data_IF_790423318022
#
_entry.id   IF_790423318022
#
_cell.length_a   1.000
_cell.length_b   1.000
_cell.length_c   1.000
_cell.angle_alpha   90.00
_cell.angle_beta   90.00
_cell.angle_gamma   90.00
#
_symmetry.space_group_name_H-M   'P 1'
#
loop_
_entity.id
_entity.type
_entity.pdbx_description
1 polymer ?
#
# COMPACT_ATOMS: atom_id res chain seq x y z
N UNK A 1 -3.50 -5.43 6.91
CA UNK A 1 -3.28 -3.45 7.03
C UNK A 1 -2.10 -3.47 8.21
N UNK A 2 -1.97 -2.01 8.14
CA UNK A 2 -0.87 -1.59 9.82
C UNK A 2 -0.71 -2.71 11.00
N UNK A 3 -1.66 -3.22 10.91
CA UNK A 3 -2.17 -4.35 12.18
C UNK A 3 -1.15 -5.54 12.04
N UNK A 4 -1.14 -5.86 11.00
CA UNK A 4 -0.11 -7.41 10.47
C UNK A 4 1.16 -7.23 9.96
N UNK A 5 1.72 -7.16 11.89
CA UNK A 5 3.16 -7.03 12.03
C UNK A 5 3.63 -8.24 12.25
N UNK A 6 3.24 -9.16 12.43
CA UNK A 6 3.37 -10.74 12.57
C UNK A 6 2.78 -11.85 12.32
N UNK A 7 3.42 -12.44 11.26
CA UNK A 7 3.20 -13.49 10.29
C UNK A 7 4.08 -14.61 10.00
N UNK A 8 3.18 -15.71 9.66
CA UNK A 8 3.93 -17.03 9.09
C UNK A 8 3.78 -17.21 8.27
N UNK A 9 4.75 -17.91 7.15
CA UNK A 9 4.39 -18.62 5.90
C UNK A 9 4.90 -19.91 6.19
N UNK A 10 3.39 -20.73 5.35
CA UNK A 10 3.53 -22.17 5.38
C UNK A 10 3.92 -22.51 6.37
N UNK A 11 3.14 -22.16 7.94
CA UNK A 11 3.57 -23.40 8.63
C UNK A 11 4.78 -22.72 9.71
N UNK A 12 5.73 -21.95 9.14
CA UNK A 12 7.10 -21.72 9.27
C UNK A 12 7.28 -20.71 10.67
N UNK A 13 8.38 -20.40 10.90
CA UNK A 13 8.70 -19.49 12.07
C UNK A 13 7.77 -17.95 11.71
N UNK A 14 7.32 -17.04 13.24
CA UNK A 14 6.73 -16.36 13.06
C UNK A 14 8.04 -14.80 12.73
N UNK A 15 7.44 -14.86 11.33
CA UNK A 15 8.16 -13.19 11.15
C UNK A 15 7.75 -12.01 11.71
N UNK A 16 8.38 -10.85 12.08
CA UNK A 16 8.12 -9.84 12.57
C UNK A 16 8.76 -8.48 11.61
N UNK A 17 7.79 -7.70 11.25
CA UNK A 17 8.56 -6.71 10.30
C UNK A 17 7.90 -5.07 11.34
N UNK A 18 8.88 -4.37 10.90
CA UNK A 18 8.64 -3.11 11.22
C UNK A 18 7.39 -2.65 11.18
N UNK A 19 6.67 -1.47 12.08
CA UNK A 19 5.88 -0.67 12.37
C UNK A 19 6.00 0.06 10.63
N UNK A 20 4.62 0.69 10.44
CA UNK A 20 4.92 1.48 8.97
C UNK A 20 5.04 0.56 8.03
N UNK A 21 5.01 -0.31 7.68
CA UNK A 21 5.64 -0.72 6.84
C UNK A 21 4.61 -1.27 5.18
N UNK A 22 3.17 -1.39 5.82
CA UNK A 22 2.47 -1.39 4.69
C UNK A 22 2.29 -0.02 4.60
N UNK A 23 2.45 1.14 5.29
CA UNK A 23 2.35 2.54 4.65
C UNK A 23 3.51 2.97 3.63
N UNK A 24 4.53 2.05 4.28
CA UNK A 24 6.06 2.14 2.92
C UNK A 24 5.34 1.44 1.50
N UNK A 25 4.95 0.21 1.80
CA UNK A 25 4.42 -0.71 0.43
C UNK A 25 3.63 0.14 -0.41
N UNK A 26 2.55 1.02 0.45
CA UNK A 26 1.38 1.69 -0.43
C UNK A 26 2.48 3.05 -0.99
N UNK A 27 3.51 4.02 -0.60
CA UNK A 27 3.91 4.43 -2.04
C UNK A 27 4.53 3.69 -2.78
N UNK A 28 5.33 2.59 -2.17
CA UNK A 28 6.15 2.02 -3.39
C UNK A 28 5.58 1.90 -4.26
N UNK A 29 4.56 1.05 -4.24
CA UNK A 29 3.88 0.60 -5.34
C UNK A 29 3.71 1.09 -6.74
N UNK A 30 3.44 2.87 -6.44
CA UNK A 30 3.34 3.21 -7.67
C UNK A 30 4.28 3.52 -8.72
N UNK A 31 6.01 2.72 -8.03
CA UNK A 31 6.74 3.14 -9.01
C UNK A 31 7.09 1.93 -9.95
N UNK A 32 7.65 1.95 -11.08
CA UNK A 32 8.49 0.44 -11.45
C UNK A 32 9.94 1.13 -12.16
N UNK A 33 10.33 -0.04 -12.79
CA UNK A 33 11.29 0.53 -13.71
C UNK A 33 11.28 1.45 -14.86
N UNK A 34 10.09 1.31 -15.18
CA UNK A 34 9.24 2.42 -16.79
C UNK A 34 9.24 3.88 -15.86
N UNK A 35 9.22 4.06 -14.75
CA UNK A 35 8.80 4.74 -14.43
C UNK A 35 7.26 5.08 -13.32
N UNK A 36 6.83 6.32 -13.02
CA UNK A 36 5.48 6.29 -11.85
C UNK A 36 4.61 6.41 -12.50
N UNK A 37 3.52 5.01 -12.26
CA UNK A 37 1.94 4.50 -12.51
C UNK A 37 1.10 6.20 -12.51
N UNK A 38 1.45 7.00 -11.75
CA UNK A 38 0.96 8.42 -12.17
C UNK A 38 1.12 9.09 -13.11
N UNK A 39 2.17 9.07 -13.57
CA UNK A 39 2.32 9.45 -15.48
C UNK A 39 1.55 8.71 -16.30
N UNK A 40 1.05 7.55 -15.94
CA UNK A 40 0.69 6.52 -17.51
C UNK A 40 -1.42 6.70 -16.76
N UNK A 41 -1.86 7.16 -16.01
CA UNK A 41 -3.27 7.57 -15.27
C UNK A 41 -3.36 9.28 -15.94
N UNK A 42 -2.33 10.00 -16.23
CA UNK A 42 -2.23 11.39 -16.52
C UNK A 42 -2.45 11.09 -18.19
N UNK A 43 -1.94 10.27 -18.56
CA UNK A 43 -2.43 9.96 -20.77
C UNK A 43 -3.93 9.55 -20.60
N UNK A 44 -4.45 8.46 -19.08
CA UNK A 44 -5.85 8.69 -19.43
C UNK A 44 -6.75 9.42 -19.02
N UNK A 45 -6.24 10.97 -17.90
CA UNK A 45 -7.31 12.00 -17.52
C UNK A 45 -7.72 11.08 -16.19
N UNK A 46 -7.50 10.04 -15.75
CA UNK A 46 -7.97 9.37 -14.41
C UNK A 46 -7.39 9.98 -13.45
N UNK A 47 -8.28 9.86 -12.10
CA UNK A 47 -7.21 10.88 -10.76
C UNK A 47 -7.20 9.08 -9.84
N UNK A 48 -5.67 8.96 -10.27
CA UNK A 48 -5.79 7.83 -9.06
C UNK A 48 -5.26 7.88 -7.57
N UNK A 49 -5.60 7.37 -6.60
CA UNK A 49 -4.80 7.86 -5.13
C UNK A 49 -4.54 6.19 -4.46
N UNK A 50 -4.33 6.08 -3.11
CA UNK A 50 -4.03 5.19 -2.73
C UNK A 50 -4.37 5.33 -0.94
N UNK A 51 -4.64 4.04 0.26
CA UNK A 51 -4.38 4.79 1.72
C UNK A 51 -4.25 3.69 2.35
N UNK A 52 -3.73 3.13 3.26
CA UNK A 52 -3.36 2.09 4.41
C UNK A 52 -4.18 2.59 5.31
N UNK A 53 -4.68 1.53 5.69
CA UNK A 53 -5.69 1.62 7.45
C UNK A 53 -5.03 0.48 7.93
N UNK A 54 -5.68 0.18 9.24
CA UNK A 54 -5.35 -0.63 10.16
C UNK A 54 -5.27 -1.68 9.39
N UNK A 55 -6.78 -2.56 8.91
CA UNK A 55 -6.94 -3.34 8.51
C UNK A 55 -6.55 -3.84 6.99
N UNK A 56 -6.34 -2.98 6.20
CA UNK A 56 -5.99 -2.98 4.43
C UNK A 56 -5.75 -1.70 3.80
N UNK A 57 -5.25 -2.10 2.65
CA UNK A 57 -4.27 -1.23 2.18
C UNK A 57 -5.18 -1.03 0.35
N UNK A 58 -5.46 0.10 0.15
CA UNK A 58 -6.42 0.21 -1.01
C UNK A 58 -5.46 1.30 -2.06
N UNK A 59 -5.34 0.72 -3.30
CA UNK A 59 -5.32 1.46 -4.51
C UNK A 59 -6.55 1.34 -5.24
N UNK A 60 -7.08 2.50 -5.33
CA UNK A 60 -7.81 2.89 -6.44
C UNK A 60 -7.81 4.09 -7.89
N UNK A 61 -8.60 4.67 -8.89
CA UNK A 61 -8.80 5.50 -9.17
C UNK A 61 -10.41 5.87 -9.53
N UNK A 62 -10.17 6.99 -10.12
CA UNK A 62 -11.98 7.42 -10.59
C UNK A 62 -11.37 8.13 -12.31
N UNK A 63 -12.45 8.19 -12.88
CA UNK A 63 -12.34 8.54 -14.31
C UNK A 63 -13.63 8.51 -15.07
N UNK A 64 -13.59 9.57 -15.85
CA UNK A 64 -14.92 9.91 -17.14
C UNK A 64 -15.04 9.32 -17.86
N UNK A 65 -13.35 8.81 -18.43
CA UNK A 65 -13.57 8.11 -19.59
C UNK A 65 -12.11 6.77 -19.33
N UNK A 66 -11.96 6.21 -20.67
CA UNK A 66 -10.89 5.19 -20.72
C UNK A 66 -10.93 3.92 -19.32
N UNK A 67 -11.90 3.71 -19.02
CA UNK A 67 -11.88 2.74 -17.88
C UNK A 67 -11.12 1.81 -17.93
N UNK A 68 -11.09 0.93 -18.93
CA UNK A 68 -10.62 -0.15 -19.20
C UNK A 68 -8.99 0.11 -19.46
N UNK A 69 -8.50 1.55 -19.95
CA UNK A 69 -6.86 1.63 -19.53
C UNK A 69 -6.11 2.26 -18.12
N UNK A 70 -7.04 2.51 -17.76
CA UNK A 70 -7.14 3.11 -16.10
C UNK A 70 -6.90 1.86 -15.32
N UNK A 71 -7.89 0.77 -15.75
CA UNK A 71 -8.22 -0.49 -14.65
C UNK A 71 -6.45 -1.14 -15.25
N UNK A 72 -6.03 -0.80 -16.30
CA UNK A 72 -4.71 -2.18 -16.94
C UNK A 72 -3.67 -1.23 -16.50
N UNK A 73 -3.68 -0.41 -15.95
CA UNK A 73 -3.01 0.79 -15.28
C UNK A 73 -2.91 -0.37 -13.59
N UNK A 74 -3.77 0.27 -12.81
CA UNK A 74 -4.07 -0.71 -11.97
C UNK A 74 -3.32 -1.88 -11.26
N UNK A 75 -3.78 -2.59 -12.54
CA UNK A 75 -4.09 -4.51 -12.17
C UNK A 75 -2.72 -4.54 -12.57
N UNK A 76 -1.56 -3.80 -13.57
CA UNK A 76 -0.28 -3.77 -13.67
C UNK A 76 0.47 -3.41 -12.41
N UNK A 77 0.71 -2.41 -12.03
CA UNK A 77 1.76 -1.77 -10.76
C UNK A 77 0.92 -2.40 -9.63
N UNK A 78 -0.07 -3.04 -9.37
CA UNK A 78 -0.41 -3.69 -8.10
C UNK A 78 0.34 -5.53 -8.22
N UNK A 79 0.74 -5.72 -9.35
CA UNK A 79 1.21 -6.99 -9.18
C UNK A 79 2.67 -7.16 -9.68
N UNK A 80 3.53 -6.09 -9.82
CA UNK A 80 4.82 -5.76 -10.74
C UNK A 80 5.66 -4.32 -9.48
N UNK A 81 6.31 -5.05 -8.27
CA UNK A 81 6.53 -4.28 -7.26
C UNK A 81 8.11 -3.99 -7.63
N UNK A 82 8.69 -2.88 -7.73
CA UNK A 82 9.92 -2.35 -7.76
C UNK A 82 10.64 -1.89 -6.93
N UNK A 83 11.28 -2.16 -6.09
CA UNK A 83 11.93 -1.88 -4.99
C UNK A 83 13.63 -1.82 -5.04
N UNK A 84 14.05 -0.67 -4.94
CA UNK A 84 15.64 -1.26 -4.67
C UNK A 84 16.33 -0.18 -4.15
N UNK A 85 17.66 -0.54 -2.89
CA UNK A 85 18.20 0.31 -2.28
C UNK A 85 17.79 2.14 -2.31
N UNK A 86 18.23 2.24 -3.46
CA UNK A 86 18.31 3.82 -3.89
C UNK A 86 16.95 4.31 -3.81
N UNK A 87 15.47 4.13 -4.50
CA UNK A 87 14.25 4.14 -4.38
C UNK A 87 13.48 3.93 -2.73
N UNK A 88 13.91 2.80 -2.11
CA UNK A 88 13.81 2.93 -0.91
C UNK A 88 14.00 3.98 -0.27
N UNK A 89 15.39 4.51 0.18
CA UNK A 89 16.30 5.15 0.91
C UNK A 89 15.53 6.48 0.50
N UNK A 90 15.32 7.12 -0.98
CA UNK A 90 14.29 8.31 -1.37
C UNK A 90 13.13 8.48 -0.13
N UNK A 91 12.05 7.14 -0.59
CA UNK A 91 10.88 7.16 0.14
C UNK A 91 11.19 7.50 1.59
N UNK A 92 11.96 6.38 2.05
CA UNK A 92 12.18 6.63 3.75
C UNK A 92 12.10 8.35 4.13
N UNK A 93 12.67 9.45 3.34
CA UNK A 93 12.74 10.72 3.52
C UNK A 93 11.71 11.16 3.24
N UNK A 94 10.46 10.86 2.63
CA UNK A 94 9.27 11.61 2.73
C UNK A 94 8.44 11.11 3.35
N UNK A 95 8.71 9.56 3.62
CA UNK A 95 7.70 9.43 4.76
C UNK A 95 7.91 9.92 6.05
N UNK A 96 9.44 9.93 6.53
CA UNK A 96 9.55 10.52 7.84
C UNK A 96 9.63 12.14 7.61
N UNK A 97 9.24 12.97 6.50
CA UNK A 97 8.69 14.28 6.71
C UNK A 97 7.11 14.12 7.19
N UNK A 98 6.29 13.19 6.52
CA UNK A 98 5.01 12.97 6.96
C UNK A 98 4.75 12.46 8.47
N UNK A 99 5.51 11.36 8.90
CA UNK A 99 5.19 11.11 10.36
C UNK A 99 5.41 12.54 11.04
N UNK A 100 6.51 13.48 10.63
CA UNK A 100 6.75 14.67 11.84
C UNK A 100 5.48 15.48 11.51
N UNK A 101 4.84 15.37 10.35
CA UNK A 101 3.99 16.12 10.18
C UNK A 101 2.50 15.73 10.80
N UNK A 102 2.31 14.31 11.30
CA UNK A 102 1.68 14.09 12.02
C UNK A 102 2.25 14.14 13.79
N UNK A 103 3.07 14.41 14.05
CA UNK A 103 3.46 14.35 15.06
C UNK A 103 3.33 16.08 15.44
N UNK A 104 2.68 16.98 14.80
CA UNK A 104 2.61 17.98 14.34
C UNK A 104 1.19 18.45 14.80
N UNK A 105 0.32 17.28 14.62
CA UNK A 105 -1.56 17.43 14.38
C UNK A 105 -1.70 17.30 15.95
N UNK A 106 -1.88 17.72 16.46
CA UNK A 106 -3.14 17.86 17.67
C UNK A 106 -3.96 16.78 18.15
N UNK A 107 -4.62 16.84 17.01
CA UNK A 107 -5.68 15.91 17.03
C UNK A 107 -5.31 14.60 16.77
N UNK A 108 -4.10 14.53 15.86
CA UNK A 108 -3.20 12.95 15.15
C UNK A 108 -2.76 12.56 16.74
N UNK A 109 -2.23 13.17 17.62
CA UNK A 109 -1.33 13.32 18.67
C UNK A 109 -2.45 12.79 19.78
N UNK A 110 -3.39 13.41 19.90
CA UNK A 110 -4.48 13.24 20.89
C UNK A 110 -4.98 11.85 20.41
N UNK A 111 -5.65 11.38 19.39
CA UNK A 111 -6.27 9.84 18.95
C UNK A 111 -5.02 9.10 19.59
N UNK A 112 -3.88 8.77 18.71
CA UNK A 112 -2.82 7.87 19.27
C UNK A 112 -2.90 7.64 20.81
N UNK A 113 -2.81 8.65 21.38
CA UNK A 113 -2.45 8.51 22.92
C UNK A 113 -3.68 7.75 23.42
N UNK A 114 -4.32 8.04 23.07
CA UNK A 114 -5.62 7.30 23.67
C UNK A 114 -5.65 6.29 23.39
N UNK A 115 -5.64 5.53 21.90
CA UNK A 115 -5.42 4.48 22.12
C UNK A 115 -4.42 3.92 22.30
N UNK A 116 -3.04 4.33 22.64
CA UNK A 116 -1.85 3.69 23.64
C UNK A 116 -2.76 3.37 25.11
N UNK A 117 -3.58 4.66 25.40
CA UNK A 117 -3.99 4.37 27.15
C UNK A 117 -5.08 3.26 27.33
N UNK A 118 -5.74 3.11 25.78
CA UNK A 118 -6.91 2.09 25.97
C UNK A 118 -6.45 0.38 25.60
N UNK A 119 -5.56 0.64 24.62
CA UNK A 119 -4.66 -1.08 24.01
C UNK A 119 -3.59 -1.32 24.81
N UNK A 120 -3.57 -2.16 25.41
CA UNK A 120 -2.37 -2.68 26.24
C UNK A 120 -1.44 -4.20 24.81
N UNK A 121 -2.05 -4.31 24.12
CA UNK A 121 -1.81 -5.77 23.68
C UNK A 121 -1.79 -5.76 21.96
N UNK A 122 -3.28 -4.88 22.32
CA UNK A 122 -3.69 -4.96 20.58
C UNK A 122 -2.89 -3.96 19.75
N UNK A 123 -2.15 -4.10 18.27
CA UNK A 123 -1.22 -2.78 17.74
C UNK A 123 -2.19 -2.12 16.92
N UNK A 124 -3.51 -1.81 17.02
CA UNK A 124 -3.77 -0.55 16.56
C UNK A 124 -3.73 0.38 17.50
N UNK A 125 -3.15 0.70 18.77
CA UNK A 125 -2.59 1.87 18.81
C UNK A 125 -1.10 2.19 18.43
N UNK A 126 -0.65 1.62 17.65
CA UNK A 126 0.53 1.74 16.48
C UNK A 126 -0.13 2.93 15.30
N UNK A 127 0.63 3.74 15.06
CA UNK A 127 0.68 4.57 14.00
C UNK A 127 0.54 3.49 12.75
N UNK A 128 -0.23 4.04 11.75
CA UNK A 128 -0.03 3.45 10.50
C UNK A 128 0.95 4.11 9.53
N UNK A 129 1.80 4.91 9.84
CA UNK A 129 3.53 5.32 9.39
C UNK A 129 4.35 5.00 10.07
N UNK A 130 3.68 4.45 10.74
CA UNK A 130 5.36 3.58 12.77
C UNK A 130 5.77 5.21 12.91
N UNK A 131 6.80 4.63 13.37
CA UNK A 131 7.96 6.12 13.72
C UNK A 131 9.17 6.34 12.52
N UNK A 132 9.86 7.06 12.87
CA UNK A 132 10.97 7.31 12.40
C UNK A 132 11.90 6.47 12.48
N UNK A 133 12.18 5.73 13.35
CA UNK A 133 13.10 4.69 14.01
C UNK A 133 12.63 3.22 12.77
N UNK A 134 11.40 3.52 13.25
CA UNK A 134 10.45 1.93 12.60
C UNK A 134 10.74 2.08 10.70
N UNK A 135 10.26 3.04 10.35
CA UNK A 135 11.04 3.00 9.09
C UNK A 135 12.29 3.44 8.52
N UNK A 136 13.32 2.78 9.24
CA UNK A 136 14.41 3.15 8.92
C UNK A 136 15.38 1.59 8.84
N UNK A 137 14.57 0.67 9.33
CA UNK A 137 14.68 -0.44 9.50
C UNK A 137 14.39 -1.53 8.49
N UNK A 138 13.20 -0.73 7.55
CA UNK A 138 12.45 -1.21 6.36
C UNK A 138 13.64 -1.04 5.06
N UNK A 139 13.89 -2.23 4.55
CA UNK A 139 14.38 -2.57 3.41
C UNK A 139 14.20 -3.17 2.37
N UNK A 140 14.01 -2.80 1.08
CA UNK A 140 13.74 -3.68 -0.38
C UNK A 140 13.45 -4.93 -0.10
N UNK A 141 14.07 -6.05 0.56
CA UNK A 141 14.02 -7.59 0.82
C UNK A 141 13.12 -7.53 1.78
N UNK A 142 13.10 -6.45 2.32
CA UNK A 142 11.87 -6.68 3.63
C UNK A 142 10.49 -6.35 3.18
N UNK A 143 10.61 -5.45 2.31
CA UNK A 143 9.34 -4.89 1.32
C UNK A 143 8.74 -6.21 0.59
N UNK A 144 10.05 -6.91 -0.11
CA UNK A 144 9.46 -7.82 -1.30
C UNK A 144 8.83 -9.42 -0.53
N UNK A 145 9.42 -9.34 0.98
CA UNK A 145 9.28 -10.38 1.69
C UNK A 145 7.70 -9.97 1.97
N UNK A 146 6.95 -9.08 2.57
CA UNK A 146 5.87 -8.54 2.99
C UNK A 146 4.89 -8.22 1.58
N UNK A 147 5.05 -8.04 0.59
CA UNK A 147 4.27 -7.85 -0.28
C UNK A 147 4.10 -9.40 -1.32
N UNK A 148 5.14 -10.28 -1.20
CA UNK A 148 5.00 -11.78 -1.43
C UNK A 148 4.04 -12.68 -0.59
N UNK A 149 3.80 -12.24 0.78
CA UNK A 149 2.82 -12.86 1.89
C UNK A 149 1.67 -12.27 1.36
N UNK A 150 1.33 -10.85 1.27
CA UNK A 150 0.10 -10.18 1.80
C UNK A 150 -0.66 -10.08 0.29
N UNK A 151 0.13 -9.78 -0.85
CA UNK A 151 -0.37 -8.96 -2.00
C UNK A 151 -0.29 -10.69 -3.06
N UNK A 152 -1.48 -11.10 -2.63
CA UNK A 152 -1.95 -12.41 -3.52
C UNK A 152 -3.34 -12.55 -3.82
N UNK A 153 -3.35 -12.80 -5.16
CA UNK A 153 -5.07 -13.01 -5.30
C UNK A 153 -6.19 -13.36 -4.71
N UNK A 154 -6.02 -14.36 -3.52
CA UNK A 154 -6.80 -15.11 -2.54
C UNK A 154 -7.07 -14.08 -1.74
N UNK A 155 -6.17 -13.02 -1.55
CA UNK A 155 -6.10 -11.94 -0.16
C UNK A 155 -6.38 -10.27 -0.58
N UNK A 156 -6.68 -10.39 -2.59
CA UNK A 156 -7.64 -9.35 -3.02
C UNK A 156 -8.78 -9.47 -2.85
N UNK A 157 -9.09 -7.72 -3.15
CA UNK A 157 -10.83 -8.03 -4.10
C UNK A 157 -11.04 -6.29 -4.77
N UNK A 158 -11.45 -6.59 -5.60
CA UNK A 158 -11.33 -5.79 -6.75
C UNK A 158 -13.26 -5.34 -6.85
N UNK A 159 -13.21 -3.69 -6.44
CA UNK A 159 -14.86 -3.68 -6.66
C UNK A 159 -14.38 -2.42 -7.39
N UNK A 160 -15.20 -2.89 -8.47
CA UNK A 160 -15.86 -1.49 -9.32
C UNK A 160 -17.56 -0.59 -9.26
N UNK A 161 -17.73 0.25 -8.94
CA UNK A 161 -18.99 1.07 -9.48
C UNK A 161 -18.91 2.20 -10.35
N UNK A 162 -19.53 2.23 -11.29
CA UNK A 162 -19.93 3.14 -12.06
C UNK A 162 -20.57 2.75 -13.46
N UNK A 163 -20.20 3.71 -14.16
CA UNK A 163 -20.65 3.18 -15.67
C UNK A 163 -20.28 1.86 -16.29
N UNK A 164 -20.19 0.81 -16.05
CA UNK A 164 -19.48 -0.16 -16.84
C UNK A 164 -20.07 -1.72 -16.56
N UNK A 165 -19.79 -2.53 -17.59
CA UNK A 165 -19.77 -3.85 -17.43
C UNK A 165 -19.52 -4.47 -17.09
N UNK A 166 -20.05 -5.45 -16.33
CA UNK A 166 -19.28 -6.95 -15.61
C UNK A 166 -18.13 -7.59 -16.88
N UNK A 167 -19.05 -7.91 -18.18
CA UNK A 167 -17.88 -8.25 -18.90
C UNK A 167 -16.57 -8.23 -18.98
N UNK A 168 -17.07 -6.59 -19.44
CA UNK A 168 -15.95 -5.84 -19.94
C UNK A 168 -14.52 -5.72 -18.53
N UNK A 169 -15.21 -5.29 -17.43
CA UNK A 169 -14.09 -5.77 -16.15
C UNK A 169 -13.57 -7.04 -16.60
N UNK A 170 -14.26 -8.16 -16.53
CA UNK A 170 -13.52 -9.36 -16.46
C UNK A 170 -12.64 -9.75 -17.72
N UNK A 171 -12.92 -9.15 -18.68
CA UNK A 171 -11.90 -9.44 -19.93
C UNK A 171 -10.52 -8.89 -19.60
N UNK A 172 -10.61 -7.50 -19.03
CA UNK A 172 -9.07 -6.33 -18.75
C UNK A 172 -9.26 -7.20 -17.56
N UNK A 173 -9.89 -8.01 -16.68
CA UNK A 173 -8.91 -8.79 -15.48
C UNK A 173 -8.31 -10.12 -15.90
N UNK A 174 -9.04 -10.92 -16.64
CA UNK A 174 -8.26 -12.11 -17.46
C UNK A 174 -7.17 -11.68 -18.18
N UNK A 175 -7.16 -10.65 -19.18
CA UNK A 175 -5.37 -10.29 -19.78
C UNK A 175 -4.65 -9.61 -18.72
N UNK A 176 -5.17 -9.28 -17.71
CA UNK A 176 -3.99 -8.66 -17.06
C UNK A 176 -3.56 -9.61 -15.55
N UNK A 177 -4.56 -9.80 -14.80
CA UNK A 177 -4.31 -10.69 -13.67
C UNK A 177 -3.24 -12.19 -13.60
N UNK A 178 -2.24 -12.37 -13.39
CA UNK A 178 -1.32 -13.78 -13.55
C UNK A 178 -1.34 -14.42 -12.09
N UNK A 179 -2.59 -15.96 -12.45
CA UNK A 179 -2.38 -16.65 -11.14
C UNK A 179 -1.35 -16.93 -10.56
#
# INVERSE_FOLDING_TARGET
GSINTKFSVNGGDIITVPDGIAHYLEHKLFESEEGDAFVRYAKTGANANAYTSFEKTCYLFSCTDKFDESLEILLDFVQDPYFTAQTVAKEQGIIGQEIKMYDDSPDWRVMFNMLEGMYHNHPVKIDIAGTVETIAEITAEKLYEVYNVFYNLNNMILCVAGNVTVDGVLKVADKMLKP
#
